data_IF_951296543050
#
_entry.id   IF_951296543050
#
_cell.length_a   1.000
_cell.length_b   1.000
_cell.length_c   1.000
_cell.angle_alpha   90.00
_cell.angle_beta   90.00
_cell.angle_gamma   90.00
#
_symmetry.space_group_name_H-M   'P 1'
#
loop_
_entity.id
_entity.type
_entity.pdbx_description
1 polymer ?
#
# COMPACT_ATOMS: atom_id res chain seq x y z
N UNK A 1 1.98 8.11 11.76
CA UNK A 1 1.93 8.59 10.66
C UNK A 1 1.00 9.63 10.55
N UNK A 2 1.76 11.18 9.79
CA UNK A 2 0.55 12.36 9.77
C UNK A 2 -0.53 11.76 8.76
N UNK A 3 -1.30 12.62 9.28
CA UNK A 3 -3.08 12.76 8.49
C UNK A 3 -2.94 13.48 7.38
N UNK A 4 -1.80 14.02 7.11
CA UNK A 4 -1.40 14.72 5.57
C UNK A 4 -0.83 14.02 4.87
N UNK A 5 0.13 13.15 5.25
CA UNK A 5 0.33 12.04 4.64
C UNK A 5 -0.27 10.97 4.15
N UNK A 6 -1.30 10.71 4.83
CA UNK A 6 -2.30 10.05 5.12
C UNK A 6 -3.55 9.98 3.52
N UNK A 7 -3.47 11.29 3.56
CA UNK A 7 -4.48 12.29 3.20
C UNK A 7 -3.69 12.45 1.24
N UNK A 8 -2.78 12.39 1.03
CA UNK A 8 -1.78 12.47 -0.12
C UNK A 8 -1.58 11.13 -1.19
N UNK A 9 -1.43 10.08 0.22
CA UNK A 9 -1.41 8.53 -0.05
C UNK A 9 -2.78 8.03 -0.91
N UNK A 10 -3.61 8.13 -0.09
CA UNK A 10 -5.22 8.00 -0.28
C UNK A 10 -5.96 8.63 -1.71
N UNK A 11 -5.57 9.96 -1.78
CA UNK A 11 -6.00 10.70 -3.00
C UNK A 11 -5.17 10.51 -4.53
N UNK A 12 -3.66 9.50 -4.03
CA UNK A 12 -2.65 9.58 -4.98
C UNK A 12 -2.97 8.21 -5.56
N UNK A 13 -2.88 7.06 -4.53
CA UNK A 13 -3.39 5.68 -5.13
C UNK A 13 -4.70 4.99 -5.42
N UNK A 14 -5.38 5.66 -4.75
CA UNK A 14 -7.19 4.96 -4.33
C UNK A 14 -7.97 5.39 -5.57
N UNK A 15 -8.99 4.68 -5.90
CA UNK A 15 -9.70 5.38 -7.33
C UNK A 15 -10.71 6.12 -6.24
N UNK A 16 -11.43 7.02 -7.09
CA UNK A 16 -11.89 8.26 -7.05
C UNK A 16 -13.30 7.77 -5.94
N UNK A 17 -14.05 6.46 -6.13
CA UNK A 17 -15.07 6.69 -5.41
C UNK A 17 -14.94 5.63 -4.06
N UNK A 18 -13.53 5.45 -3.45
CA UNK A 18 -13.52 4.66 -2.17
C UNK A 18 -12.43 5.79 -1.57
N UNK A 19 -12.22 6.84 -2.08
CA UNK A 19 -11.26 7.90 -1.68
C UNK A 19 -12.18 8.04 0.29
N UNK A 20 -13.18 8.61 0.04
CA UNK A 20 -13.77 9.58 1.26
C UNK A 20 -13.95 8.56 2.54
N UNK A 21 -14.32 6.92 1.49
CA UNK A 21 -14.49 6.57 2.90
C UNK A 21 -13.24 5.86 3.23
N UNK A 22 -12.34 5.77 2.02
CA UNK A 22 -11.10 5.03 3.02
C UNK A 22 -10.29 5.76 4.25
N UNK A 23 -10.62 7.37 3.92
CA UNK A 23 -10.08 8.51 4.71
C UNK A 23 -10.93 8.45 5.90
N UNK A 24 -12.03 8.13 5.44
CA UNK A 24 -12.96 7.63 7.02
C UNK A 24 -13.27 6.64 8.19
N UNK A 25 -12.53 5.77 7.41
CA UNK A 25 -12.00 4.10 7.85
C UNK A 25 -10.63 4.39 8.65
N UNK A 26 -9.92 5.08 8.24
CA UNK A 26 -8.36 5.84 8.73
C UNK A 26 -8.42 6.28 9.76
N UNK A 27 -9.41 7.37 10.14
CA UNK A 27 -9.45 7.93 10.90
C UNK A 27 -10.56 7.28 12.50
N UNK A 28 -10.43 5.93 12.08
CA UNK A 28 -11.12 5.12 12.96
C UNK A 28 -10.18 4.60 13.60
N UNK A 29 -9.53 4.71 14.71
CA UNK A 29 -9.00 3.59 15.23
C UNK A 29 -9.34 2.02 15.46
N UNK A 30 -10.55 1.83 15.49
CA UNK A 30 -11.49 0.43 15.84
C UNK A 30 -11.22 0.13 13.99
N UNK A 31 -12.08 1.12 12.83
CA UNK A 31 -11.19 0.31 11.33
C UNK A 31 -10.24 0.17 10.47
N UNK A 32 -9.29 0.81 11.35
CA UNK A 32 -8.00 1.87 10.32
C UNK A 32 -7.41 -0.29 10.71
N UNK A 33 -7.38 -1.04 11.57
CA UNK A 33 -6.89 -2.31 11.62
C UNK A 33 -7.24 -3.39 10.51
N UNK A 34 -8.40 -2.78 9.90
CA UNK A 34 -9.40 -3.67 9.17
C UNK A 34 -8.73 -3.13 7.14
N UNK A 35 -8.74 -2.29 7.22
CA UNK A 35 -8.09 -1.66 6.05
C UNK A 35 -7.35 -2.71 5.16
N UNK A 36 -6.41 -3.06 5.20
CA UNK A 36 -5.22 -4.16 4.76
C UNK A 36 -5.99 -5.48 4.26
N UNK A 37 -6.70 -5.83 5.09
CA UNK A 37 -7.81 -7.35 4.85
C UNK A 37 -9.05 -7.25 3.77
N UNK A 38 -9.53 -5.59 3.24
CA UNK A 38 -10.12 -5.20 2.52
C UNK A 38 -9.05 -5.06 0.99
N UNK A 39 -7.90 -4.95 1.47
CA UNK A 39 -6.92 -4.39 -0.03
C UNK A 39 -6.68 -5.72 -0.78
N UNK A 40 -7.00 -6.98 -0.23
CA UNK A 40 -7.09 -8.15 -0.58
C UNK A 40 -7.52 -8.17 -1.80
N UNK A 41 -8.75 -7.54 -2.25
CA UNK A 41 -9.47 -7.11 -3.55
C UNK A 41 -8.62 -5.78 -3.92
N UNK A 42 -8.06 -5.68 -4.18
CA UNK A 42 -6.86 -4.75 -4.46
C UNK A 42 -7.47 -4.01 -5.23
N UNK A 43 -7.85 -4.66 -6.62
CA UNK A 43 -8.41 -4.19 -8.37
C UNK A 43 -9.41 -2.76 -8.06
N UNK A 44 -10.47 -3.24 -6.90
CA UNK A 44 -11.67 -2.53 -6.62
C UNK A 44 -11.07 -1.27 -5.69
N UNK A 45 -10.51 -1.37 -5.00
CA UNK A 45 -9.59 0.24 -4.40
C UNK A 45 -8.52 1.19 -4.73
N UNK A 46 -7.68 0.32 -5.51
CA UNK A 46 -6.61 0.82 -5.84
C UNK A 46 -6.86 0.92 -7.41
N UNK A 47 -5.49 2.43 -8.00
CA UNK A 47 -5.55 2.54 -9.51
C UNK A 47 -4.38 1.36 -9.89
N UNK A 48 -4.71 0.53 -10.76
CA UNK A 48 -4.20 -0.49 -11.71
C UNK A 48 -2.77 0.18 -12.25
N UNK A 49 -3.02 1.26 -12.47
CA UNK A 49 -2.01 2.13 -13.38
C UNK A 49 -0.54 2.10 -12.70
N UNK A 50 -1.00 2.06 -11.16
CA UNK A 50 0.32 2.34 -10.13
C UNK A 50 0.88 1.20 -9.62
N UNK A 51 0.43 0.22 -10.20
CA UNK A 51 1.03 -1.36 -9.60
C UNK A 51 2.05 -1.74 -11.26
N UNK A 52 2.39 -2.52 -10.56
CA UNK A 52 3.74 -3.75 -10.92
C UNK A 52 3.20 -5.04 -10.62
N UNK A 53 2.56 -5.72 -11.27
CA UNK A 53 2.56 -6.99 -11.31
C UNK A 53 3.81 -7.88 -11.47
N UNK A 54 3.97 -8.67 -10.22
CA UNK A 54 5.16 -9.45 -9.70
C UNK A 54 4.73 -10.71 -10.51
N UNK A 55 6.15 -11.38 -12.10
CA UNK A 55 5.25 -11.95 -12.26
C UNK A 55 6.12 -13.42 -11.57
N UNK A 56 4.99 -15.21 -11.64
CA UNK A 56 5.61 -15.76 -11.21
C UNK A 56 6.63 -16.28 -11.88
N UNK A 57 7.42 -17.28 -11.34
CA UNK A 57 7.49 -17.22 -10.22
C UNK A 57 8.02 -16.29 -9.24
N UNK A 58 7.34 -16.05 -8.43
CA UNK A 58 7.07 -14.80 -7.28
C UNK A 58 8.23 -15.26 -6.10
N UNK A 59 8.72 -16.79 -6.11
CA UNK A 59 9.17 -17.24 -4.98
C UNK A 59 10.74 -17.25 -4.93
N UNK A 60 11.69 -16.16 -5.72
CA UNK A 60 12.99 -15.49 -5.65
C UNK A 60 12.69 -14.25 -5.06
N UNK A 61 13.23 -14.10 -3.54
CA UNK A 61 13.42 -13.38 -2.96
C UNK A 61 14.69 -12.22 -3.59
N UNK A 62 15.78 -13.20 -4.37
CA UNK A 62 16.10 -12.14 -4.97
C UNK A 62 15.96 -10.82 -6.06
N UNK A 63 14.88 -11.92 -6.63
CA UNK A 63 14.10 -10.85 -8.00
C UNK A 63 13.35 -9.88 -7.41
N UNK A 64 12.52 -9.98 -6.40
CA UNK A 64 11.70 -9.43 -5.82
C UNK A 64 12.33 -8.12 -5.29
N UNK A 65 13.84 -8.74 -4.71
CA UNK A 65 14.23 -7.81 -3.73
C UNK A 65 15.00 -6.31 -4.98
N UNK A 66 15.76 -7.23 -6.00
CA UNK A 66 16.26 -6.25 -7.61
C UNK A 66 15.08 -5.71 -7.88
N UNK A 67 13.93 -5.75 -8.00
CA UNK A 67 12.82 -5.22 -8.84
C UNK A 67 12.45 -3.86 -7.41
N UNK A 68 12.31 -4.35 -6.87
CA UNK A 68 12.10 -2.97 -5.33
C UNK A 68 13.13 -2.16 -5.46
N UNK A 69 14.72 -2.64 -5.81
CA UNK A 69 15.40 -1.98 -5.57
C UNK A 69 15.49 -0.43 -8.01
N UNK A 70 15.31 -1.22 -8.36
CA UNK A 70 14.89 -1.16 -9.75
C UNK A 70 14.12 0.41 -9.91
N UNK A 71 12.53 0.19 -8.84
CA UNK A 71 11.73 1.12 -8.15
C UNK A 71 12.26 1.91 -7.55
N UNK A 72 13.44 2.20 -6.76
CA UNK A 72 14.00 3.21 -5.93
C UNK A 72 13.29 2.81 -4.22
N UNK A 73 13.18 1.68 -4.37
CA UNK A 73 13.01 1.17 -3.01
C UNK A 73 14.00 1.40 -2.12
N UNK A 74 14.30 2.14 -1.00
CA UNK A 74 15.64 2.25 -0.24
C UNK A 74 15.80 1.13 0.60
N UNK A 75 17.07 0.99 1.49
CA UNK A 75 17.55 0.08 2.57
C UNK A 75 16.35 0.49 3.73
N UNK A 76 15.57 0.69 3.76
CA UNK A 76 14.50 0.57 4.66
C UNK A 76 13.50 -0.65 5.03
N UNK A 77 13.80 -1.09 5.82
CA UNK A 77 12.91 -2.34 6.06
C UNK A 77 11.99 -2.21 7.27
N UNK A 78 10.71 -1.70 6.84
CA UNK A 78 9.60 -1.78 8.05
C UNK A 78 9.65 -2.86 8.89
N UNK A 79 9.80 -3.91 8.98
CA UNK A 79 10.52 -4.79 10.01
C UNK A 79 11.42 -4.36 11.21
N UNK A 80 12.27 -3.27 11.00
CA UNK A 80 13.16 -2.02 12.27
C UNK A 80 12.49 -1.05 12.58
N UNK A 81 10.76 -1.54 13.16
CA UNK A 81 10.50 -1.02 14.29
C UNK A 81 11.05 -1.39 15.72
N UNK A 82 11.60 -0.20 16.44
CA UNK A 82 12.04 -0.29 17.75
C UNK A 82 10.22 -1.05 18.42
N UNK A 83 10.73 -1.81 19.32
CA UNK A 83 9.43 -2.57 20.16
C UNK A 83 9.09 -1.83 21.36
#
# INVERSE_FOLDING_TARGET
MDLAYEKILVKSFFVKRVQDRILFELASTKKRGIIPFKLNNYMDFLKEQYMIRIPKPNFDYRYILNLLKEYGAGESCYANLPQ
#
